data_IF_278217483223
#
_entry.id   IF_278217483223
#
_cell.length_a   1.000
_cell.length_b   1.000
_cell.length_c   1.000
_cell.angle_alpha   90.00
_cell.angle_beta   90.00
_cell.angle_gamma   90.00
#
_symmetry.space_group_name_H-M   'P 1'
#
loop_
_entity.id
_entity.type
_entity.pdbx_description
1 polymer ?
#
# COMPACT_ATOMS: atom_id res chain seq x y z
N UNK A 1 -28.41 9.74 8.17
CA UNK A 1 -26.78 10.71 7.47
C UNK A 1 -25.84 10.42 8.49
N UNK A 2 -25.00 9.82 9.10
CA UNK A 2 -23.53 9.70 9.78
C UNK A 2 -22.21 10.15 9.25
N UNK A 3 -22.33 11.22 8.85
CA UNK A 3 -21.11 11.31 8.34
C UNK A 3 -20.01 11.72 8.85
N UNK A 4 -19.58 10.73 8.48
CA UNK A 4 -17.45 9.81 8.58
C UNK A 4 -17.16 10.71 8.20
N UNK A 5 -16.60 12.00 9.07
CA UNK A 5 -15.66 12.84 9.02
C UNK A 5 -14.34 11.98 9.26
N UNK A 6 -13.49 11.50 7.96
CA UNK A 6 -12.50 11.76 8.01
C UNK A 6 -11.48 13.01 8.66
N UNK A 7 -11.21 13.12 9.63
CA UNK A 7 -10.29 13.68 10.41
C UNK A 7 -9.03 13.95 9.11
N UNK A 8 -9.49 14.89 8.21
CA UNK A 8 -7.61 15.15 7.17
C UNK A 8 -6.79 15.70 8.53
N UNK A 9 -6.02 14.75 9.42
CA UNK A 9 -4.90 14.64 10.08
C UNK A 9 -3.91 15.38 8.69
N UNK A 10 -3.71 17.18 9.00
CA UNK A 10 -3.32 17.76 8.47
C UNK A 10 -1.10 17.36 8.69
N UNK A 11 -1.23 16.56 7.60
CA UNK A 11 0.40 15.88 7.75
C UNK A 11 1.26 17.04 7.64
N UNK A 12 1.92 17.94 7.41
CA UNK A 12 3.25 19.23 7.38
C UNK A 12 3.88 18.58 5.79
N UNK A 13 4.38 17.23 6.25
CA UNK A 13 5.27 16.68 5.45
C UNK A 13 4.84 15.46 4.42
N UNK A 14 4.16 15.51 3.28
CA UNK A 14 3.30 14.93 2.68
C UNK A 14 4.32 13.61 2.14
N UNK A 15 5.41 13.91 1.47
CA UNK A 15 6.79 13.20 1.32
C UNK A 15 8.16 13.73 1.34
N UNK A 16 8.90 13.10 1.08
CA UNK A 16 10.74 13.35 1.29
C UNK A 16 10.80 12.72 0.21
N UNK A 17 11.27 13.65 -0.70
CA UNK A 17 12.52 13.38 -2.07
C UNK A 17 13.70 13.31 -2.39
N UNK A 18 14.64 12.82 -2.46
CA UNK A 18 15.92 13.73 -2.39
C UNK A 18 17.18 12.25 -2.54
N UNK A 19 18.17 12.44 -2.43
CA UNK A 19 19.59 11.41 -2.70
C UNK A 19 19.21 10.33 -1.28
N UNK A 20 19.64 8.79 -1.33
CA UNK A 20 19.87 7.96 -0.18
C UNK A 20 21.10 8.40 0.11
N UNK A 21 21.42 9.05 1.66
CA UNK A 21 22.93 9.07 2.11
C UNK A 21 22.88 8.07 3.08
N UNK A 22 22.18 7.45 3.32
CA UNK A 22 22.78 6.10 4.40
C UNK A 22 20.99 5.28 4.57
N UNK A 23 21.37 3.97 4.38
CA UNK A 23 20.38 3.04 4.59
C UNK A 23 20.76 1.60 5.11
N UNK A 24 19.52 1.88 6.17
CA UNK A 24 19.64 0.07 6.94
C UNK A 24 18.39 -1.00 6.53
N UNK A 25 17.68 -1.80 7.46
CA UNK A 25 16.62 -2.19 7.20
C UNK A 25 15.52 -1.61 7.88
N UNK A 26 16.08 -0.62 9.04
CA UNK A 26 14.66 -0.26 9.68
C UNK A 26 14.98 1.16 9.45
N UNK A 27 16.07 1.90 8.89
CA UNK A 27 16.17 3.42 8.51
C UNK A 27 16.04 3.85 7.60
N UNK A 28 16.21 4.67 7.18
CA UNK A 28 16.57 5.69 5.50
C UNK A 28 17.20 7.32 6.29
N UNK A 29 18.22 7.38 5.39
CA UNK A 29 18.80 8.66 5.80
C UNK A 29 18.83 9.09 4.38
N UNK A 30 17.50 10.57 4.08
CA UNK A 30 17.13 11.04 2.63
C UNK A 30 17.97 12.67 3.23
N UNK A 31 19.05 12.57 1.76
CA UNK A 31 19.81 14.19 1.64
C UNK A 31 18.91 15.19 0.78
N UNK A 32 17.94 16.14 0.86
CA UNK A 32 17.20 16.96 0.67
C UNK A 32 18.23 18.61 0.54
N UNK A 33 18.98 18.52 -0.30
CA UNK A 33 19.76 19.98 -0.85
C UNK A 33 20.25 20.08 0.91
N UNK A 34 21.29 18.90 1.26
CA UNK A 34 22.25 19.14 2.52
C UNK A 34 21.62 19.09 3.59
N UNK A 35 19.90 18.82 3.66
CA UNK A 35 19.55 18.27 4.89
C UNK A 35 19.15 16.92 4.91
N UNK A 36 19.55 15.93 5.38
CA UNK A 36 19.23 14.63 6.14
C UNK A 36 18.29 14.50 7.02
N UNK A 37 17.31 13.63 6.50
CA UNK A 37 15.86 13.00 7.18
C UNK A 37 16.23 11.94 7.74
N UNK A 38 16.48 12.08 8.68
CA UNK A 38 15.94 10.24 9.09
C UNK A 38 14.80 9.44 9.36
N UNK A 39 14.60 8.77 8.59
CA UNK A 39 12.99 8.15 8.66
C UNK A 39 13.37 6.90 8.59
N UNK A 40 12.69 6.30 9.80
CA UNK A 40 12.21 4.86 10.16
C UNK A 40 11.50 4.39 8.73
N UNK A 41 11.65 3.32 8.27
CA UNK A 41 11.36 2.21 6.98
C UNK A 41 11.00 0.40 7.69
N UNK A 42 9.94 0.47 6.75
CA UNK A 42 9.80 -1.62 6.68
C UNK A 42 10.68 -1.80 6.00
N UNK A 43 11.06 -3.18 6.10
CA UNK A 43 11.40 -4.32 5.25
C UNK A 43 10.89 -4.08 3.75
N UNK A 44 9.78 -3.91 3.76
CA UNK A 44 8.96 -3.75 2.49
C UNK A 44 9.93 -2.48 1.96
N UNK A 45 9.63 -1.43 2.16
CA UNK A 45 10.10 -0.54 2.08
C UNK A 45 12.00 -0.15 1.62
N UNK A 46 12.42 -0.88 2.61
CA UNK A 46 13.87 -1.02 2.75
C UNK A 46 14.17 -1.89 1.11
N UNK A 47 13.70 -2.66 0.62
CA UNK A 47 13.45 -3.76 -0.31
C UNK A 47 13.39 -3.23 -1.36
N UNK A 48 12.63 -2.04 -1.46
CA UNK A 48 12.32 -1.25 -2.56
C UNK A 48 13.33 -0.18 -3.03
N UNK A 49 14.00 0.23 -1.94
CA UNK A 49 14.72 1.12 -2.38
C UNK A 49 16.34 1.12 -2.55
N UNK A 50 16.84 -0.09 -1.49
CA UNK A 50 18.05 -0.47 -1.36
C UNK A 50 19.09 -0.34 -2.24
N UNK A 51 18.54 -0.51 -3.82
CA UNK A 51 18.94 -0.31 -4.68
C UNK A 51 19.59 0.99 -5.51
N UNK A 52 18.44 2.04 -5.02
CA UNK A 52 18.19 3.08 -5.32
C UNK A 52 19.61 4.45 -5.22
N UNK A 53 19.86 5.24 -5.89
CA UNK A 53 20.63 6.33 -5.20
C UNK A 53 19.86 7.44 -5.29
N UNK A 54 18.52 7.86 -5.41
CA UNK A 54 17.71 8.44 -4.99
C UNK A 54 16.16 8.23 -5.16
N UNK A 55 15.30 8.35 -4.16
CA UNK A 55 13.66 7.80 -3.40
C UNK A 55 13.06 8.76 -3.67
N UNK A 56 11.61 8.49 -3.35
CA UNK A 56 10.74 9.33 -2.97
C UNK A 56 10.00 8.46 -1.72
N UNK A 57 9.78 9.09 -0.44
CA UNK A 57 9.04 8.20 0.55
C UNK A 57 7.96 8.76 0.68
N UNK A 58 7.04 8.36 1.10
CA UNK A 58 5.43 8.81 1.48
C UNK A 58 6.05 8.96 3.31
N UNK A 59 5.65 9.92 3.93
CA UNK A 59 5.65 10.22 5.03
C UNK A 59 4.24 10.13 6.31
N UNK A 60 4.89 9.75 7.20
CA UNK A 60 3.91 9.88 8.70
C UNK A 60 4.75 10.69 9.73
N UNK A 61 4.21 11.78 10.53
CA UNK A 61 4.74 12.15 11.18
C UNK A 61 4.09 11.59 12.76
N UNK A 62 4.72 11.35 13.93
CA UNK A 62 4.77 11.15 14.47
C UNK A 62 5.24 11.82 15.88
N UNK A 63 4.49 13.15 16.18
CA UNK A 63 5.32 13.84 16.76
C UNK A 63 4.24 13.95 18.27
N UNK A 64 5.17 13.98 19.23
CA UNK A 64 4.67 13.60 20.49
C UNK A 64 5.76 15.20 21.23
N UNK A 65 5.64 15.16 22.73
CA UNK A 65 6.13 16.16 23.77
C UNK A 65 7.60 16.08 23.71
N UNK A 66 7.93 14.37 23.73
CA UNK A 66 9.80 13.96 24.01
C UNK A 66 10.39 13.43 22.57
N UNK A 67 9.44 13.41 21.67
CA UNK A 67 10.14 12.77 20.19
C UNK A 67 9.08 13.21 18.92
N UNK A 68 9.73 13.51 18.11
CA UNK A 68 9.63 14.04 16.67
C UNK A 68 10.01 13.06 15.82
N UNK A 69 9.01 11.37 15.08
CA UNK A 69 9.57 10.54 14.33
C UNK A 69 8.69 10.42 13.00
N UNK A 70 9.85 10.43 11.99
CA UNK A 70 9.61 10.14 10.72
C UNK A 70 9.32 8.58 10.32
N UNK A 71 8.47 8.24 9.55
CA UNK A 71 7.83 7.08 9.15
C UNK A 71 7.74 6.89 7.52
N UNK A 72 8.44 6.22 7.30
CA UNK A 72 8.40 6.52 5.62
C UNK A 72 8.46 5.00 4.90
N UNK A 73 7.40 5.65 3.40
CA UNK A 73 6.75 4.45 2.63
C UNK A 73 7.04 4.36 1.43
N UNK A 74 7.09 3.40 0.68
CA UNK A 74 7.85 3.60 -1.01
C UNK A 74 6.58 4.02 -1.61
N UNK A 75 4.87 3.74 -1.24
CA UNK A 75 4.01 3.66 -1.97
C UNK A 75 2.69 4.46 -0.61
N UNK A 76 2.26 4.77 -0.59
CA UNK A 76 0.64 5.41 -0.13
C UNK A 76 -0.16 4.83 -0.05
N UNK A 77 -0.17 3.27 -0.33
CA UNK A 77 -0.98 2.18 0.04
C UNK A 77 -0.36 1.56 1.57
N UNK A 78 1.17 1.53 1.35
CA UNK A 78 1.84 0.78 2.27
C UNK A 78 1.92 1.72 3.21
N UNK A 79 1.61 3.27 3.77
CA UNK A 79 1.37 4.18 4.22
C UNK A 79 0.16 4.72 4.86
N UNK A 80 -1.32 4.25 3.95
CA UNK A 80 -2.67 4.29 4.58
C UNK A 80 -2.62 3.19 5.31
N UNK A 81 -2.14 1.71 4.82
CA UNK A 81 -2.00 0.54 5.72
C UNK A 81 -1.51 1.00 7.09
N UNK A 82 -0.71 1.72 7.34
CA UNK A 82 0.48 2.04 8.58
C UNK A 82 -1.01 2.94 9.33
N UNK A 83 -1.20 3.97 8.82
CA UNK A 83 -2.71 4.82 8.96
C UNK A 83 -3.52 3.68 10.11
N UNK A 84 -4.00 3.23 9.29
CA UNK A 84 -5.10 2.11 9.38
C UNK A 84 -4.42 1.08 10.88
N UNK A 85 -3.57 0.87 11.00
CA UNK A 85 -2.81 -0.56 11.64
C UNK A 85 -2.65 0.79 12.97
N UNK A 86 -2.19 1.51 13.18
CA UNK A 86 -1.84 2.83 14.49
C UNK A 86 -3.28 3.22 15.26
N UNK A 87 -4.42 3.42 14.27
CA UNK A 87 -5.88 3.51 14.22
C UNK A 87 -6.45 2.54 15.11
N UNK A 88 -5.98 1.23 15.64
CA UNK A 88 -6.17 -0.39 16.25
C UNK A 88 -5.61 0.33 17.43
N UNK A 89 -6.53 0.47 18.64
CA UNK A 89 -5.79 0.91 20.22
C UNK A 89 -4.86 -0.42 20.36
N UNK A 90 -3.38 -0.06 20.95
CA UNK A 90 -2.43 -0.57 21.46
C UNK A 90 -1.72 -1.09 20.64
N UNK A 91 -1.72 -0.30 19.33
CA UNK A 91 -0.71 -0.48 18.20
C UNK A 91 0.27 1.11 17.85
N UNK A 92 1.38 1.41 18.19
CA UNK A 92 2.21 2.18 18.12
C UNK A 92 3.21 1.87 17.04
N UNK A 93 3.91 3.13 16.17
CA UNK A 93 3.77 3.60 15.30
C UNK A 93 5.40 2.10 14.94
N UNK A 94 6.19 1.82 15.74
CA UNK A 94 7.37 0.59 15.55
C UNK A 94 6.66 -0.74 15.44
N UNK A 95 5.27 -0.86 16.32
CA UNK A 95 4.53 -2.48 15.94
C UNK A 95 3.89 -2.28 14.35
N UNK A 96 3.21 -1.28 14.06
CA UNK A 96 2.86 -1.35 12.95
C UNK A 96 3.91 -1.60 12.11
N UNK A 97 5.11 -0.53 11.91
CA UNK A 97 6.48 -0.85 10.80
C UNK A 97 6.81 -2.05 10.55
N UNK A 98 6.61 -2.90 12.28
CA UNK A 98 7.45 -4.25 12.39
C UNK A 98 6.36 -5.51 11.51
N UNK A 99 4.55 -4.70 11.32
CA UNK A 99 4.03 -5.49 10.84
C UNK A 99 4.37 -5.31 9.65
N UNK A 100 3.82 -4.14 9.03
CA UNK A 100 4.63 -4.15 7.30
C UNK A 100 6.07 -4.48 7.25
N UNK A 101 6.66 -5.19 8.27
CA UNK A 101 7.95 -5.36 7.94
C UNK A 101 7.97 -7.19 7.59
N UNK A 102 7.03 -7.81 8.42
CA UNK A 102 6.93 -9.07 8.08
C UNK A 102 5.78 -9.48 7.39
N UNK A 103 4.77 -8.83 6.76
CA UNK A 103 3.86 -8.93 5.62
C UNK A 103 3.73 -8.09 4.37
N UNK A 104 4.29 -8.19 3.33
CA UNK A 104 3.49 -6.98 2.25
C UNK A 104 1.88 -6.82 2.68
N UNK A 105 1.87 -5.27 2.01
CA UNK A 105 0.63 -4.52 1.75
C UNK A 105 -0.82 -5.77 1.56
N UNK A 106 -0.03 -6.34 0.50
CA UNK A 106 -1.21 -7.75 -0.39
C UNK A 106 -1.70 -8.35 0.61
N UNK A 107 0.00 -9.13 1.37
CA UNK A 107 -0.57 -10.30 2.22
C UNK A 107 -1.31 -9.69 3.44
N UNK A 108 -1.17 -8.73 4.32
CA UNK A 108 -1.37 -8.09 4.96
C UNK A 108 -2.85 -7.91 4.92
N UNK A 109 -3.25 -7.34 4.03
CA UNK A 109 -5.15 -7.13 3.49
C UNK A 109 -5.45 -8.14 3.42
N UNK A 110 -5.23 -9.05 2.43
CA UNK A 110 -5.19 -10.49 2.85
C UNK A 110 -5.42 -11.46 3.75
N UNK A 111 -5.02 -11.41 4.84
CA UNK A 111 -5.18 -11.93 6.16
C UNK A 111 -5.88 -11.36 6.95
N UNK A 112 -6.44 -9.86 7.24
CA UNK A 112 -7.23 -8.88 7.62
C UNK A 112 -8.75 -9.86 7.33
N UNK A 113 -9.22 -9.24 5.53
CA UNK A 113 -10.14 -9.85 5.14
C UNK A 113 -10.34 -11.71 5.63
N UNK A 114 -9.35 -12.33 5.20
CA UNK A 114 -10.00 -13.99 5.80
C UNK A 114 -10.20 -14.03 7.36
N UNK A 115 -9.44 -13.21 8.21
CA UNK A 115 -9.33 -13.03 9.59
C UNK A 115 -8.94 -14.12 10.60
N UNK A 116 -7.57 -13.75 9.49
CA UNK A 116 -6.13 -14.82 10.23
C UNK A 116 -5.14 -14.60 11.25
N UNK A 117 -5.76 -14.35 12.39
CA UNK A 117 -5.21 -13.92 13.46
C UNK A 117 -3.98 -14.64 13.86
N UNK A 118 -4.03 -16.11 13.27
CA UNK A 118 -2.43 -16.98 13.34
C UNK A 118 -1.31 -16.27 13.06
N UNK A 119 -1.84 -16.04 11.95
CA UNK A 119 -0.83 -15.17 11.17
C UNK A 119 -0.16 -13.66 11.41
N UNK A 120 -1.15 -13.17 11.84
CA UNK A 120 -0.91 -12.04 12.37
C UNK A 120 -0.24 -12.21 13.77
N UNK A 121 -0.21 -12.57 14.55
CA UNK A 121 0.47 -14.03 15.83
C UNK A 121 2.03 -13.95 15.96
N UNK A 122 2.20 -14.64 14.28
CA UNK A 122 3.84 -14.55 14.51
C UNK A 122 4.46 -13.36 14.13
N UNK A 123 3.94 -12.04 14.01
CA UNK A 123 5.01 -10.74 14.53
C UNK A 123 5.14 -10.53 15.58
N UNK A 124 6.43 -10.35 15.90
CA UNK A 124 7.14 -9.88 16.87
C UNK A 124 6.28 -8.59 17.99
N UNK A 125 5.89 -9.45 19.16
CA UNK A 125 5.09 -7.92 19.62
C UNK A 125 3.41 -7.59 19.34
N UNK A 126 2.97 -8.88 18.76
CA UNK A 126 1.51 -8.85 18.61
C UNK A 126 1.33 -10.25 19.31
N UNK A 127 0.31 -10.24 20.33
CA UNK A 127 -0.59 -11.08 21.18
C UNK A 127 -1.68 -11.75 20.05
N UNK A 128 -2.51 -12.70 20.67
CA UNK A 128 -3.57 -12.97 20.36
C UNK A 128 -4.89 -11.94 20.61
N UNK A 129 -4.93 -10.91 21.54
CA UNK A 129 -6.07 -10.12 21.95
C UNK A 129 -5.49 -9.13 21.09
N UNK A 130 -4.56 -8.54 20.77
CA UNK A 130 -4.19 -7.54 19.75
C UNK A 130 -4.20 -7.67 17.69
N UNK A 131 -3.93 -9.04 17.55
CA UNK A 131 -4.39 -9.76 16.91
C UNK A 131 -6.46 -10.23 15.93
N UNK A 132 -6.48 -10.16 17.41
CA UNK A 132 -8.21 -10.19 16.94
C UNK A 132 -8.61 -9.19 16.31
N UNK A 133 -8.29 -7.84 17.30
CA UNK A 133 -8.44 -6.32 17.64
C UNK A 133 -8.07 -5.91 16.04
N UNK A 134 -6.92 -5.97 16.05
CA UNK A 134 -6.32 -5.24 14.23
C UNK A 134 -7.72 -6.28 13.37
N UNK A 135 -8.03 -7.33 13.06
CA UNK A 135 -9.00 -7.70 12.43
C UNK A 135 -10.62 -7.23 12.49
N UNK A 136 -10.84 -7.23 13.70
CA UNK A 136 -12.45 -6.90 14.34
C UNK A 136 -12.34 -4.96 13.30
N UNK A 137 -11.10 -4.25 14.12
CA UNK A 137 -11.14 -2.90 13.62
C UNK A 137 -11.01 -2.59 12.19
N UNK A 138 -10.26 -3.57 11.35
CA UNK A 138 -9.92 -3.05 10.03
C UNK A 138 -10.55 -4.00 9.04
N UNK A 139 -11.42 -4.86 9.17
CA UNK A 139 -11.38 -5.95 7.84
C UNK A 139 -12.49 -5.16 7.21
N UNK A 140 -13.64 -4.41 7.75
CA UNK A 140 -14.65 -3.30 7.19
C UNK A 140 -14.14 -2.52 6.41
N UNK A 141 -12.74 -1.67 7.17
CA UNK A 141 -12.20 -0.56 6.67
C UNK A 141 -11.53 -0.69 5.43
N UNK A 142 -10.67 -1.92 5.32
CA UNK A 142 -9.85 -2.08 4.41
C UNK A 142 -11.01 -3.20 3.16
N UNK A 143 -11.90 -3.68 3.33
CA UNK A 143 -12.97 -4.09 2.19
C UNK A 143 -13.92 -2.25 1.50
N UNK A 144 -13.71 -1.50 2.29
CA UNK A 144 -14.72 -0.47 2.00
C UNK A 144 -13.23 0.49 1.14
N UNK A 145 -12.07 0.59 1.69
CA UNK A 145 -10.98 1.30 0.93
C UNK A 145 -10.83 0.38 -0.48
N UNK A 146 -11.29 -0.35 -1.13
CA UNK A 146 -11.13 -1.18 -2.54
C UNK A 146 -9.36 -1.62 -1.77
N UNK A 147 -8.78 -1.71 -1.36
CA UNK A 147 -7.38 -2.13 -0.79
C UNK A 147 -7.33 -3.48 -0.74
N UNK A 148 -8.81 -4.53 -0.81
CA UNK A 148 -8.62 -6.24 -1.85
C UNK A 148 -7.61 -6.43 -2.35
N UNK A 149 -6.74 -7.19 -1.71
CA UNK A 149 -5.69 -8.16 -2.73
C UNK A 149 -5.79 -8.20 -4.09
N UNK A 150 -5.45 -7.15 -5.03
CA UNK A 150 -4.90 -7.29 -6.18
C UNK A 150 -3.81 -8.48 -6.50
N UNK A 151 -4.52 -9.60 -6.04
CA UNK A 151 -3.62 -10.93 -6.33
C UNK A 151 -2.68 -10.77 -7.73
N UNK A 152 -1.37 -11.20 -7.54
CA UNK A 152 -0.54 -10.70 -8.84
C UNK A 152 -0.84 -11.51 -9.97
N UNK A 153 -2.16 -12.52 -10.15
CA UNK A 153 -3.06 -12.49 -11.29
C UNK A 153 -3.93 -11.89 -11.50
N UNK A 154 -4.50 -10.72 -10.62
CA UNK A 154 -5.30 -9.15 -11.01
C UNK A 154 -4.54 -8.72 -11.79
N UNK A 155 -3.13 -8.27 -11.54
CA UNK A 155 -2.69 -7.21 -12.31
C UNK A 155 -2.52 -7.39 -13.60
N UNK A 156 -1.95 -8.55 -14.15
CA UNK A 156 -2.38 -9.19 -15.78
C UNK A 156 -3.51 -9.28 -16.02
N UNK A 157 -4.69 -9.20 -15.42
CA UNK A 157 -6.01 -9.13 -15.41
C UNK A 157 -7.05 -7.54 -15.77
N UNK A 158 -6.35 -6.71 -14.73
CA UNK A 158 -6.36 -5.26 -14.79
C UNK A 158 -6.48 -4.41 -15.86
N UNK A 159 -4.81 -4.90 -15.92
CA UNK A 159 -4.36 -4.32 -17.33
C UNK A 159 -4.90 -4.82 -18.42
N UNK A 160 -5.02 -6.34 -18.73
CA UNK A 160 -5.96 -6.58 -19.68
C UNK A 160 -7.48 -6.20 -19.42
N UNK A 161 -7.93 -5.56 -18.21
CA UNK A 161 -9.44 -5.02 -18.47
C UNK A 161 -9.15 -3.58 -18.88
N UNK A 162 -8.65 -3.08 -18.55
CA UNK A 162 -8.40 -1.56 -19.49
C UNK A 162 -8.11 -1.96 -20.70
N UNK A 163 -7.02 -2.15 -21.33
CA UNK A 163 -6.76 -2.23 -22.51
C UNK A 163 -7.86 -2.91 -23.60
N UNK A 164 -8.42 -3.76 -22.92
CA UNK A 164 -9.97 -4.37 -23.52
C UNK A 164 -11.51 -3.37 -23.75
N UNK A 165 -11.58 -2.77 -22.47
CA UNK A 165 -12.69 -1.73 -22.33
C UNK A 165 -11.94 -0.51 -23.12
N UNK A 166 -10.61 -0.16 -23.21
CA UNK A 166 -10.51 1.13 -24.16
C UNK A 166 -10.35 0.63 -25.82
N UNK A 167 -9.99 -1.00 -26.04
CA UNK A 167 -9.93 -1.29 -27.50
C UNK A 167 -11.61 -1.53 -27.78
N UNK A 168 -12.34 -2.26 -27.02
CA UNK A 168 -14.25 -1.91 -27.59
C UNK A 168 -14.33 -0.78 -27.65
N UNK A 169 -13.76 0.20 -27.06
CA UNK A 169 -14.67 1.54 -26.97
C UNK A 169 -13.87 2.29 -28.04
N UNK A 170 -12.65 1.85 -28.76
CA UNK A 170 -12.47 2.57 -29.89
C UNK A 170 -12.68 1.87 -31.09
N UNK A 171 -13.37 0.52 -31.19
CA UNK A 171 -13.88 0.06 -32.27
C UNK A 171 -15.00 0.19 -32.22
N UNK A 172 -16.11 0.59 -31.21
CA UNK A 172 -17.08 0.90 -31.17
C UNK A 172 -17.21 2.55 -31.67
N UNK A 173 -16.41 3.26 -31.52
CA UNK A 173 -16.10 4.84 -32.25
C UNK A 173 -16.33 4.62 -33.46
N UNK A 174 -15.13 3.75 -33.74
CA UNK A 174 -15.31 3.28 -35.97
C UNK A 174 -16.57 2.93 -36.14
N UNK A 175 -17.61 2.10 -35.64
CA UNK A 175 -18.95 2.24 -36.11
C UNK A 175 -19.34 0.45 -36.24
N UNK A 176 -18.27 -0.38 -35.40
CA UNK A 176 -18.30 -1.48 -35.10
C UNK A 176 -19.42 -1.80 -33.97
N UNK A 177 -20.23 -3.26 -34.47
CA UNK A 177 -20.82 -3.51 -33.62
C UNK A 177 -20.15 -3.72 -31.74
N UNK A 178 -20.66 -3.88 -30.79
CA UNK A 178 -20.18 -3.92 -29.35
C UNK A 178 -19.73 -4.76 -29.08
N UNK A 179 -20.68 -5.80 -29.08
CA UNK A 179 -20.84 -7.60 -29.33
C UNK A 179 -19.76 -7.90 -30.24
N UNK A 180 -19.76 -7.48 -31.30
CA UNK A 180 -18.90 -7.99 -31.97
C UNK A 180 -17.29 -7.60 -31.76
N UNK A 181 -17.00 -6.84 -31.14
CA UNK A 181 -15.63 -5.57 -30.96
C UNK A 181 -15.23 -6.51 -29.29
N UNK A 182 -16.43 -6.55 -28.50
CA UNK A 182 -15.94 -7.93 -27.25
C UNK A 182 -15.25 -9.08 -27.60
N UNK A 183 -16.42 -9.72 -28.37
CA UNK A 183 -15.58 -11.27 -28.72
C UNK A 183 -13.89 -10.90 -29.06
N UNK A 184 -13.83 -10.15 -30.54
CA UNK A 184 -12.46 -10.21 -31.22
C UNK A 184 -11.68 -9.68 -30.29
N UNK A 185 -11.74 -8.80 -29.52
CA UNK A 185 -10.81 -8.39 -28.55
C UNK A 185 -10.24 -9.26 -27.46
N UNK A 186 -11.42 -9.97 -26.81
CA UNK A 186 -11.63 -10.99 -25.70
C UNK A 186 -10.58 -12.11 -26.43
N UNK A 187 -10.45 -12.61 -27.60
CA UNK A 187 -10.25 -13.39 -28.67
C UNK A 187 -7.97 -13.63 -28.71
N UNK A 188 -7.92 -11.93 -29.15
CA UNK A 188 -6.83 -11.48 -29.40
C UNK A 188 -5.93 -11.81 -27.89
N UNK A 189 -6.39 -10.74 -26.59
CA UNK A 189 -5.51 -10.93 -25.25
C UNK A 189 -5.58 -12.17 -24.92
N UNK A 190 -6.37 -13.34 -25.57
CA UNK A 190 -6.18 -15.03 -24.82
C UNK A 190 -4.77 -15.26 -25.61
N UNK A 191 -4.79 -15.29 -26.88
CA UNK A 191 -3.62 -15.72 -27.93
C UNK A 191 -2.13 -14.66 -27.49
N UNK A 192 -2.20 -13.36 -27.17
CA UNK A 192 -1.27 -12.54 -27.38
C UNK A 192 -1.15 -11.67 -25.80
N UNK A 193 -1.27 -12.28 -24.50
CA UNK A 193 -0.96 -11.31 -23.63
C UNK A 193 -0.50 -10.20 -22.73
N UNK A 194 0.64 -10.08 -24.25
CA UNK A 194 1.77 -8.70 -24.02
C UNK A 194 1.31 -7.86 -25.19
N UNK A 195 0.27 -7.56 -26.14
CA UNK A 195 0.29 -6.88 -27.29
C UNK A 195 0.52 -5.69 -26.32
N UNK A 196 1.02 -4.22 -26.95
CA UNK A 196 1.05 -3.12 -26.67
C UNK A 196 -0.04 -2.50 -26.94
#
# INVERSE_FOLDING_TARGET
AKNCKLQTRTTMIEYIKGDIAEITPAMAVIDCNGVGYGINISLNTYSAIQNQTRTKLYIYEAIREDAYVLYGFSTKQERELFLLLISVSGIGGNTARMILSALSPSELCGVISSGNDKLLKTVKGIGLKTAQRIIVDLKDKIASSGMETVNSEMFASAANSEIHDEAVAALTMLGFAQAASQKVVAAILKEEPSAP
#
